data_IF_815377206160
#
_entry.id   IF_815377206160
#
_cell.length_a   1.000
_cell.length_b   1.000
_cell.length_c   1.000
_cell.angle_alpha   90.00
_cell.angle_beta   90.00
_cell.angle_gamma   90.00
#
_symmetry.space_group_name_H-M   'P 1'
#
loop_
_entity.id
_entity.type
_entity.pdbx_description
1 polymer ?
#
# COMPACT_ATOMS: atom_id res chain seq x y z
N UNK A 1 32.56 -57.98 -19.11
CA UNK A 1 30.83 -57.43 -19.78
C UNK A 1 30.53 -56.28 -18.76
N UNK A 2 30.31 -55.46 -19.46
CA UNK A 2 29.63 -53.48 -18.83
C UNK A 2 29.58 -53.71 -17.27
N UNK A 3 30.50 -52.46 -17.07
CA UNK A 3 30.04 -51.41 -16.14
C UNK A 3 28.69 -51.39 -16.54
N UNK A 4 27.75 -51.44 -15.05
CA UNK A 4 26.35 -50.69 -15.13
C UNK A 4 26.62 -49.37 -13.85
N UNK A 5 27.07 -48.24 -14.63
CA UNK A 5 27.00 -47.06 -13.44
C UNK A 5 25.38 -46.21 -13.21
N UNK A 6 24.95 -46.55 -12.03
CA UNK A 6 23.35 -46.27 -11.82
C UNK A 6 23.94 -44.33 -11.23
N UNK A 7 23.32 -43.57 -12.06
CA UNK A 7 23.21 -42.11 -11.79
C UNK A 7 21.81 -42.01 -11.30
N UNK A 8 21.59 -41.58 -9.99
CA UNK A 8 20.39 -41.40 -9.39
C UNK A 8 20.61 -39.96 -9.60
N UNK A 9 19.57 -39.03 -10.45
CA UNK A 9 19.31 -37.94 -9.94
C UNK A 9 18.15 -37.96 -9.92
N UNK A 10 18.59 -37.00 -8.32
CA UNK A 10 17.38 -36.52 -7.60
C UNK A 10 16.59 -35.28 -7.90
N UNK A 11 15.52 -35.12 -8.72
CA UNK A 11 15.08 -34.05 -9.30
C UNK A 11 14.92 -33.37 -7.88
N UNK A 12 15.68 -32.28 -7.26
CA UNK A 12 15.22 -31.44 -6.54
C UNK A 12 13.99 -30.46 -7.27
N UNK A 13 12.47 -31.17 -6.88
CA UNK A 13 11.60 -30.61 -6.98
C UNK A 13 11.56 -28.62 -6.32
N UNK A 14 11.90 -28.05 -6.26
CA UNK A 14 11.33 -26.40 -5.68
C UNK A 14 10.32 -26.32 -5.79
N UNK A 15 9.18 -27.36 -4.68
CA UNK A 15 7.75 -26.34 -4.50
C UNK A 15 7.96 -24.96 -4.00
N UNK A 16 7.54 -23.82 -5.21
CA UNK A 16 7.28 -22.88 -5.13
C UNK A 16 5.86 -22.80 -3.91
N UNK A 17 6.81 -22.94 -2.88
CA UNK A 17 5.44 -22.40 -1.63
C UNK A 17 4.79 -21.17 -1.97
N UNK A 18 3.10 -21.49 -2.38
CA UNK A 18 2.50 -19.87 -2.99
C UNK A 18 2.57 -19.61 -1.44
N UNK A 19 3.36 -18.95 -0.76
CA UNK A 19 2.99 -17.98 0.65
C UNK A 19 1.09 -17.60 0.63
N UNK A 20 0.78 -17.91 1.38
CA UNK A 20 -0.67 -17.11 1.95
C UNK A 20 -0.55 -15.98 1.58
N UNK A 21 -1.51 -15.27 0.89
CA UNK A 21 -1.36 -14.18 0.62
C UNK A 21 -1.75 -13.29 1.81
N UNK A 22 -0.50 -12.30 2.18
CA UNK A 22 -0.78 -11.19 3.60
C UNK A 22 -2.06 -10.63 3.56
N UNK A 23 -2.70 -10.58 4.97
CA UNK A 23 -4.24 -9.68 4.62
C UNK A 23 -3.52 -8.34 5.36
N UNK A 24 -3.97 -7.26 4.80
CA UNK A 24 -3.85 -6.05 5.12
C UNK A 24 -4.30 -5.70 6.31
N UNK A 25 -3.78 -5.00 7.11
CA UNK A 25 -4.12 -4.87 8.63
C UNK A 25 -3.77 -3.41 9.25
N UNK A 26 -4.15 -2.86 9.62
CA UNK A 26 -3.52 -1.80 10.77
C UNK A 26 -2.39 -1.99 11.05
N UNK A 27 -1.47 -0.49 11.20
CA UNK A 27 -0.24 -1.07 11.39
C UNK A 27 1.11 -1.18 11.08
N UNK A 28 0.61 -2.37 9.70
CA UNK A 28 1.51 -2.73 9.13
C UNK A 28 2.33 -1.51 8.17
N UNK A 29 4.06 -1.94 8.02
CA UNK A 29 4.43 -1.02 7.25
C UNK A 29 5.33 -1.80 6.07
N UNK A 30 4.87 -0.88 5.10
CA UNK A 30 5.21 -1.90 3.79
C UNK A 30 6.32 -0.84 2.68
N UNK A 31 7.26 -1.09 2.50
CA UNK A 31 7.99 -0.65 0.88
C UNK A 31 6.85 -0.83 0.45
N UNK A 32 7.47 -0.07 -0.95
CA UNK A 32 6.50 0.24 -2.12
C UNK A 32 6.92 0.37 -3.47
N UNK A 33 6.44 -0.27 -4.55
CA UNK A 33 6.70 -0.06 -5.75
C UNK A 33 7.19 1.58 -6.12
N UNK A 34 7.68 1.72 -6.94
CA UNK A 34 7.84 3.45 -7.60
C UNK A 34 8.44 4.21 -6.50
N UNK A 35 8.44 4.37 -5.36
CA UNK A 35 8.55 5.35 -4.14
C UNK A 35 9.53 6.13 -4.36
N UNK A 36 9.31 7.36 -4.07
CA UNK A 36 10.20 8.94 -4.55
C UNK A 36 11.95 8.82 -3.68
N UNK A 37 11.57 7.92 -2.56
CA UNK A 37 12.86 7.70 -2.06
C UNK A 37 12.76 6.50 -1.42
N UNK A 38 14.18 6.09 -1.27
CA UNK A 38 14.50 4.35 0.01
C UNK A 38 14.27 4.70 1.17
N UNK A 39 14.13 5.79 1.34
CA UNK A 39 12.83 5.99 3.01
C UNK A 39 11.57 5.57 2.76
N UNK A 40 10.98 6.02 1.71
CA UNK A 40 9.35 6.44 1.90
C UNK A 40 8.81 4.68 2.24
N UNK A 41 7.95 5.10 3.13
CA UNK A 41 6.62 3.76 3.81
C UNK A 41 5.43 4.30 3.45
N UNK A 42 4.96 3.16 3.45
CA UNK A 42 3.21 3.24 3.74
C UNK A 42 3.38 2.54 5.01
N UNK A 43 2.52 3.08 5.78
CA UNK A 43 1.61 2.82 6.88
C UNK A 43 0.26 2.39 6.82
N UNK A 44 -0.43 1.01 7.06
CA UNK A 44 -1.63 0.72 6.95
C UNK A 44 -2.39 1.41 7.86
N UNK A 45 -3.43 2.51 7.69
CA UNK A 45 -4.69 2.50 8.61
C UNK A 45 -5.51 1.94 8.95
N UNK A 46 -6.53 2.03 8.02
CA UNK A 46 -7.59 1.81 8.05
C UNK A 46 -8.25 0.59 6.95
N UNK A 47 -8.95 -0.23 6.68
CA UNK A 47 -9.08 -1.33 5.58
C UNK A 47 -10.87 -1.36 6.13
N UNK A 48 -11.91 -1.14 5.22
CA UNK A 48 -12.97 -1.04 5.28
C UNK A 48 -13.66 -1.14 4.47
N UNK A 49 -15.24 -2.00 3.83
CA UNK A 49 -16.24 -1.61 2.43
C UNK A 49 -16.00 -0.27 2.09
N UNK A 50 -16.40 -0.05 0.68
CA UNK A 50 -16.45 0.91 0.13
C UNK A 50 -17.46 1.04 -1.13
N UNK A 51 -18.50 1.86 -1.11
CA UNK A 51 -19.26 1.76 -1.82
C UNK A 51 -20.61 1.07 -1.74
N UNK A 52 -21.36 0.49 -2.49
CA UNK A 52 -22.62 -0.46 -2.18
C UNK A 52 -22.30 -1.58 -1.64
N UNK A 53 -22.82 -2.04 -0.41
CA UNK A 53 -22.95 -3.48 -0.26
C UNK A 53 -23.29 -4.97 -1.44
N UNK A 54 -22.22 -5.71 -1.46
CA UNK A 54 -22.08 -6.48 -2.58
C UNK A 54 -20.98 -6.93 -3.55
N UNK A 55 -21.22 -7.40 -4.98
CA UNK A 55 -20.04 -7.87 -5.43
C UNK A 55 -19.39 -6.69 -6.39
N UNK A 56 -20.08 -5.94 -6.14
CA UNK A 56 -19.38 -4.15 -6.49
C UNK A 56 -18.89 -3.69 -5.87
N UNK A 57 -19.01 -4.18 -4.52
CA UNK A 57 -18.18 -3.43 -3.30
C UNK A 57 -16.66 -3.20 -3.49
N UNK A 58 -16.70 -2.20 -3.04
CA UNK A 58 -14.66 -2.06 -3.04
C UNK A 58 -14.09 -2.13 -1.53
N UNK A 59 -13.42 -1.97 -1.64
CA UNK A 59 -12.27 -2.29 -0.20
C UNK A 59 -11.50 -0.56 -0.20
N UNK A 60 -12.04 -0.05 0.22
CA UNK A 60 -11.12 1.11 0.66
C UNK A 60 -9.80 0.79 1.81
N UNK A 61 -8.40 1.04 1.65
CA UNK A 61 -7.41 1.16 2.70
C UNK A 61 -6.78 2.77 2.79
N UNK A 62 -6.97 3.57 3.49
CA UNK A 62 -7.08 4.37 4.03
C UNK A 62 -5.15 3.96 4.72
N UNK A 63 -4.74 4.99 3.96
CA UNK A 63 -2.62 4.51 4.58
C UNK A 63 -2.45 6.24 4.96
N UNK A 64 -1.05 6.32 5.60
CA UNK A 64 -0.25 7.33 5.83
C UNK A 64 1.11 6.85 4.93
N UNK A 65 1.93 8.04 4.70
CA UNK A 65 3.05 7.47 4.04
C UNK A 65 3.69 8.53 4.58
N UNK A 66 5.22 8.11 4.66
CA UNK A 66 6.08 8.65 6.06
C UNK A 66 7.73 8.63 4.39
N UNK A 67 8.64 9.24 5.44
CA UNK A 67 9.52 9.23 4.62
C UNK A 67 9.77 9.42 3.07
N UNK A 68 9.28 10.14 2.99
CA UNK A 68 9.18 11.31 1.72
C UNK A 68 10.37 12.17 1.38
N UNK A 69 11.09 12.60 0.42
CA UNK A 69 11.63 13.94 0.42
C UNK A 69 11.46 14.91 0.78
N UNK A 70 11.33 16.10 1.42
CA UNK A 70 11.48 17.31 1.87
C UNK A 70 10.52 18.07 0.72
N UNK A 71 9.25 18.04 1.05
CA UNK A 71 8.89 18.88 -0.28
C UNK A 71 7.79 20.16 0.30
N UNK A 72 7.09 20.70 -0.42
CA UNK A 72 6.60 22.00 -0.23
C UNK A 72 5.00 21.25 1.01
N UNK A 73 5.45 19.80 1.19
CA UNK A 73 4.26 18.98 1.46
C UNK A 73 4.35 18.63 3.27
N UNK A 74 5.94 18.44 3.16
CA UNK A 74 6.59 17.81 4.10
C UNK A 74 7.17 16.70 3.75
N UNK A 75 7.74 15.29 4.91
CA UNK A 75 7.85 14.40 4.32
C UNK A 75 6.71 13.06 4.76
N UNK A 76 5.57 13.64 5.28
CA UNK A 76 4.70 12.90 5.91
C UNK A 76 3.34 13.43 5.25
N UNK A 77 2.81 12.54 4.03
CA UNK A 77 1.02 12.29 3.92
C UNK A 77 0.35 11.74 4.68
N UNK A 78 -0.40 12.63 5.94
CA UNK A 78 -1.02 11.90 6.84
C UNK A 78 -2.49 11.23 6.70
N UNK A 79 -3.24 11.32 5.33
CA UNK A 79 -4.12 10.46 5.01
C UNK A 79 -4.25 10.38 3.83
N UNK A 80 -4.09 9.26 3.53
CA UNK A 80 -5.01 8.77 1.93
C UNK A 80 -5.94 7.54 1.62
N UNK A 81 -6.74 7.69 0.85
CA UNK A 81 -7.57 6.14 0.71
C UNK A 81 -6.91 5.41 -0.54
N UNK A 82 -7.11 4.43 -0.76
CA UNK A 82 -6.64 3.96 -1.64
C UNK A 82 -7.49 2.45 -1.71
N UNK A 83 -7.80 2.27 -3.21
CA UNK A 83 -8.91 0.95 -3.38
C UNK A 83 -7.80 0.00 -2.82
N UNK A 84 -8.07 -1.35 -2.49
CA UNK A 84 -7.03 -2.49 -2.19
C UNK A 84 -6.64 -3.21 -3.35
N UNK A 85 -7.35 -3.02 -4.44
CA UNK A 85 -6.92 -2.95 -6.07
C UNK A 85 -5.40 -2.60 -6.59
N UNK A 86 -5.55 -1.09 -5.96
CA UNK A 86 -4.86 -0.21 -6.60
C UNK A 86 -3.38 0.02 -5.68
N UNK A 87 -3.70 -0.56 -4.46
CA UNK A 87 -2.46 -0.38 -3.21
C UNK A 87 -1.78 -1.92 -2.98
N UNK A 88 -2.74 -2.81 -3.01
CA UNK A 88 -2.16 -4.45 -2.90
C UNK A 88 -0.78 -4.59 -4.02
N UNK A 89 -0.97 -4.42 -5.17
CA UNK A 89 0.11 -4.29 -5.85
C UNK A 89 0.87 -4.09 -6.03
N UNK A 90 0.89 -2.35 -5.83
CA UNK A 90 2.54 -1.73 -5.46
C UNK A 90 3.13 -2.01 -3.99
N UNK A 91 3.09 -2.96 -3.02
CA UNK A 91 3.71 -3.46 -1.79
C UNK A 91 4.57 -4.37 -2.11
N UNK A 92 5.66 -3.98 -1.67
CA UNK A 92 6.85 -5.05 -1.99
C UNK A 92 7.08 -6.20 -1.17
N UNK A 93 7.25 -5.08 0.47
CA UNK A 93 7.91 -5.89 1.42
C UNK A 93 7.32 -5.71 2.87
N UNK A 94 7.31 -6.36 3.25
CA UNK A 94 6.46 -5.92 4.61
C UNK A 94 7.98 -5.96 5.88
N UNK A 95 8.32 -4.74 5.62
CA UNK A 95 9.04 -4.41 7.00
C UNK A 95 8.79 -4.57 8.92
N UNK A 96 7.42 -4.50 8.85
CA UNK A 96 7.27 -4.54 10.21
C UNK A 96 5.53 -4.25 10.52
N UNK A 97 4.59 -4.67 11.52
CA UNK A 97 3.25 -4.89 12.05
C UNK A 97 3.46 -4.50 13.51
N UNK A 98 2.08 -3.48 13.65
CA UNK A 98 1.88 -2.78 14.93
C UNK A 98 2.35 -1.49 15.16
N UNK A 99 2.86 -1.46 14.26
CA UNK A 99 3.52 0.42 14.08
C UNK A 99 1.93 1.12 14.50
N UNK A 100 2.58 2.54 15.23
CA UNK A 100 1.64 3.56 15.31
C UNK A 100 1.54 4.22 14.11
N UNK A 101 0.04 4.69 13.53
CA UNK A 101 -0.25 5.62 12.65
C UNK A 101 1.00 6.69 12.93
N UNK A 102 0.64 7.94 11.30
CA UNK A 102 1.56 8.92 11.55
C UNK A 102 0.82 9.97 12.21
N UNK A 103 1.35 10.94 12.84
CA UNK A 103 0.42 12.19 13.41
C UNK A 103 -0.58 12.67 12.36
N UNK A 104 -1.58 13.06 13.43
CA UNK A 104 -2.68 13.40 12.59
C UNK A 104 -3.64 12.25 11.67
N UNK A 105 -3.49 11.47 11.32
CA UNK A 105 -4.14 9.97 10.44
C UNK A 105 -5.58 10.41 10.86
N UNK A 106 -5.72 10.45 12.40
CA UNK A 106 -6.99 10.42 12.30
C UNK A 106 -7.72 11.27 12.10
N UNK A 107 -7.32 12.73 12.03
CA UNK A 107 -8.00 14.25 11.30
C UNK A 107 -8.58 13.88 9.72
N UNK A 108 -7.52 13.30 9.09
CA UNK A 108 -7.76 13.45 7.66
C UNK A 108 -8.48 12.21 7.51
N UNK A 109 -8.39 11.06 8.43
CA UNK A 109 -9.18 9.82 7.67
C UNK A 109 -10.74 10.27 8.41
N UNK A 110 -11.14 11.21 9.57
CA UNK A 110 -12.41 11.76 9.77
C UNK A 110 -13.04 12.55 8.71
N UNK A 111 -12.02 13.32 8.16
CA UNK A 111 -12.48 14.47 7.69
C UNK A 111 -13.26 13.85 6.07
N UNK A 112 -12.00 13.14 5.69
CA UNK A 112 -12.78 11.90 4.46
C UNK A 112 -13.58 10.89 4.72
N UNK A 113 -13.72 10.78 5.76
CA UNK A 113 -15.06 9.38 5.91
C UNK A 113 -16.46 10.52 5.99
N UNK A 114 -16.58 11.94 6.81
CA UNK A 114 -17.70 12.57 6.93
C UNK A 114 -17.77 13.20 5.24
N UNK A 115 -16.90 13.22 4.11
CA UNK A 115 -16.68 14.22 2.84
C UNK A 115 -17.75 12.61 2.16
N UNK A 116 -16.88 11.55 2.10
CA UNK A 116 -17.59 10.01 1.83
C UNK A 116 -19.21 9.85 2.17
N UNK A 117 -19.58 10.51 3.33
CA UNK A 117 -20.72 9.97 3.88
C UNK A 117 -21.64 11.33 3.06
N UNK A 118 -21.39 12.29 2.63
CA UNK A 118 -21.51 13.20 1.90
C UNK A 118 -21.71 13.38 0.10
N UNK A 119 -20.87 11.97 -0.02
CA UNK A 119 -21.12 11.82 -1.66
C UNK A 119 -20.07 12.76 -2.37
N UNK A 120 -19.09 13.33 -1.55
CA UNK A 120 -18.30 14.58 -1.91
C UNK A 120 -16.95 13.71 -2.16
N UNK A 121 -16.51 12.68 -1.85
CA UNK A 121 -14.95 12.14 -1.57
C UNK A 121 -15.37 11.05 -2.30
N UNK A 122 -14.11 9.99 -2.44
CA UNK A 122 -13.99 8.99 -3.16
C UNK A 122 -12.83 8.30 -2.52
N UNK A 123 -11.74 7.37 -3.54
CA UNK A 123 -10.81 6.37 -2.74
C UNK A 123 -10.10 6.56 -4.38
N UNK A 124 -8.73 6.98 -4.71
CA UNK A 124 -7.50 6.73 -5.71
C UNK A 124 -8.09 5.00 -6.00
N UNK A 125 -7.48 4.96 -6.96
CA UNK A 125 -7.50 3.80 -8.02
C UNK A 125 -5.65 4.06 -8.87
N UNK A 126 -5.00 4.87 -8.77
CA UNK A 126 -3.80 5.40 -9.22
C UNK A 126 -2.99 4.30 -8.03
N UNK A 127 -1.78 4.10 -8.30
CA UNK A 127 -0.95 3.48 -7.44
C UNK A 127 -0.22 4.92 -6.59
N UNK A 128 0.59 4.29 -4.99
CA UNK A 128 1.03 5.25 -4.29
C UNK A 128 1.72 6.25 -5.30
N UNK A 129 2.70 5.74 -5.61
CA UNK A 129 3.88 6.65 -6.54
C UNK A 129 3.00 7.77 -7.70
N UNK A 130 2.24 7.28 -8.24
CA UNK A 130 1.44 8.75 -9.39
C UNK A 130 0.52 9.09 -8.08
N UNK A 131 0.04 8.86 -7.59
CA UNK A 131 -0.85 10.02 -6.40
C UNK A 131 0.46 10.67 -5.86
N UNK A 132 1.41 10.30 -5.08
CA UNK A 132 2.62 11.22 -4.79
C UNK A 132 2.93 12.31 -5.56
N UNK A 133 3.16 11.71 -6.94
CA UNK A 133 3.71 12.48 -8.46
C UNK A 133 2.42 13.59 -8.43
N UNK A 134 1.35 13.40 -8.05
CA UNK A 134 -0.06 14.18 -8.53
C UNK A 134 -0.40 15.51 -7.67
N UNK A 135 -0.07 14.88 -6.42
CA UNK A 135 -0.06 15.66 -5.26
C UNK A 135 1.34 17.04 -5.24
N UNK A 136 2.38 16.12 -5.63
CA UNK A 136 3.82 17.07 -5.65
C UNK A 136 3.90 17.99 -6.46
N UNK A 137 3.05 17.79 -8.03
CA UNK A 137 2.71 18.53 -9.25
C UNK A 137 1.43 19.88 -8.88
N UNK A 138 1.01 19.38 -7.94
CA UNK A 138 -0.44 20.31 -7.85
C UNK A 138 0.34 21.33 -6.80
N UNK A 139 1.18 21.22 -5.69
CA UNK A 139 2.00 22.14 -5.33
C UNK A 139 2.97 22.95 -5.71
N UNK A 140 3.91 22.07 -6.35
CA UNK A 140 4.69 22.88 -6.90
C UNK A 140 4.67 24.06 -8.29
N UNK A 141 3.16 23.88 -8.54
CA UNK A 141 2.40 24.98 -9.22
C UNK A 141 2.04 26.11 -8.74
N UNK A 142 1.66 26.07 -7.19
CA UNK A 142 1.19 26.79 -6.69
C UNK A 142 1.72 28.59 -5.73
N UNK A 143 3.28 28.19 -6.71
CA UNK A 143 4.13 29.23 -6.22
C UNK A 143 4.23 30.35 -7.61
#
# INVERSE_FOLDING_TARGET
MKRLLLVLFEMFGAGVADADPVVLERGQVWTFADAPADTARIIIGDVEPFGPVGPDGLTAVSVSIIGLPPTGYGQVIHHLPFSEAALRPALLELESSGASLAPDYTGGYTTWKNAVDAGEAGIFTLTPAEVITHISGIIGNAH
#
